data_IF_433566725820
#
_entry.id   IF_433566725820
#
_cell.length_a   1.000
_cell.length_b   1.000
_cell.length_c   1.000
_cell.angle_alpha   90.00
_cell.angle_beta   90.00
_cell.angle_gamma   90.00
#
_symmetry.space_group_name_H-M   'P 1'
#
loop_
_entity.id
_entity.type
_entity.pdbx_description
1 polymer ?
#
# COMPACT_ATOMS: atom_id res chain seq x y z
N UNK A 1 -15.12 -20.87 -16.08
CA UNK A 1 -15.33 -19.27 -16.34
C UNK A 1 -13.95 -18.58 -15.67
N UNK A 2 -12.51 -19.02 -16.95
CA UNK A 2 -11.36 -18.88 -16.62
C UNK A 2 -10.78 -18.29 -17.46
N UNK A 3 -10.86 -18.12 -18.75
CA UNK A 3 -10.14 -16.88 -19.41
C UNK A 3 -10.81 -15.90 -20.26
N UNK A 4 -11.59 -15.52 -19.46
CA UNK A 4 -12.01 -13.81 -20.10
C UNK A 4 -10.89 -12.88 -19.39
N UNK A 5 -10.43 -12.25 -20.49
CA UNK A 5 -9.58 -11.17 -19.73
C UNK A 5 -9.61 -10.03 -18.68
N UNK A 6 -11.25 -9.33 -19.10
CA UNK A 6 -11.83 -9.16 -17.82
C UNK A 6 -12.27 -9.57 -16.86
N UNK A 7 -11.82 -10.70 -16.39
CA UNK A 7 -12.37 -11.47 -15.23
C UNK A 7 -11.09 -11.55 -13.65
N UNK A 8 -9.77 -11.01 -14.17
CA UNK A 8 -9.38 -10.64 -13.57
C UNK A 8 -8.89 -9.17 -12.43
N UNK A 9 -9.05 -8.39 -13.13
CA UNK A 9 -9.53 -7.24 -12.47
C UNK A 9 -10.52 -6.75 -11.15
N UNK A 10 -12.03 -7.86 -12.32
CA UNK A 10 -13.01 -7.61 -10.81
C UNK A 10 -13.06 -8.27 -9.96
N UNK A 11 -12.22 -9.74 -9.94
CA UNK A 11 -11.99 -10.63 -9.00
C UNK A 11 -11.39 -10.10 -7.89
N UNK A 12 -9.49 -9.25 -8.44
CA UNK A 12 -9.36 -8.65 -7.74
C UNK A 12 -10.28 -7.77 -6.70
N UNK A 13 -10.95 -6.82 -7.62
CA UNK A 13 -11.51 -5.72 -6.37
C UNK A 13 -12.70 -6.22 -5.67
N UNK A 14 -13.70 -7.52 -6.51
CA UNK A 14 -13.75 -8.58 -5.29
C UNK A 14 -13.60 -9.13 -4.08
N UNK A 15 -12.08 -9.48 -4.12
CA UNK A 15 -11.41 -9.69 -2.67
C UNK A 15 -11.05 -8.60 -2.26
N UNK A 16 -10.84 -7.49 -2.68
CA UNK A 16 -10.44 -6.12 -2.39
C UNK A 16 -11.64 -5.87 -0.96
N UNK A 17 -12.93 -5.85 -1.59
CA UNK A 17 -14.43 -5.68 -0.73
C UNK A 17 -14.27 -6.39 0.43
N UNK A 18 -13.96 -7.69 -0.24
CA UNK A 18 -13.74 -8.67 1.09
C UNK A 18 -13.15 -8.21 2.30
N UNK A 19 -11.94 -7.94 1.84
CA UNK A 19 -11.00 -8.04 2.97
C UNK A 19 -11.20 -6.03 3.57
N UNK A 20 -11.81 -5.31 2.66
CA UNK A 20 -12.01 -3.93 3.60
C UNK A 20 -13.48 -4.33 4.49
N UNK A 21 -14.35 -5.41 4.03
CA UNK A 21 -15.49 -5.96 4.77
C UNK A 21 -15.01 -6.60 6.31
N UNK A 22 -14.46 -7.09 6.10
CA UNK A 22 -13.29 -8.17 7.11
C UNK A 22 -12.50 -7.17 8.33
N UNK A 23 -11.99 -6.23 7.27
CA UNK A 23 -11.53 -5.01 8.50
C UNK A 23 -12.09 -4.09 8.74
N UNK A 24 -13.32 -3.66 8.17
CA UNK A 24 -14.58 -3.00 9.13
C UNK A 24 -15.00 -3.81 10.35
N UNK A 25 -15.85 -4.95 10.15
CA UNK A 25 -15.94 -5.94 11.12
C UNK A 25 -14.84 -5.69 12.30
N UNK A 26 -13.78 -5.82 12.12
CA UNK A 26 -12.50 -6.51 13.33
C UNK A 26 -12.58 -5.27 13.87
N UNK A 27 -12.70 -3.69 13.21
CA UNK A 27 -12.32 -2.01 13.64
C UNK A 27 -14.27 -2.14 14.71
N UNK A 28 -14.78 -2.59 14.44
CA UNK A 28 -16.50 -2.71 15.10
C UNK A 28 -16.90 -3.00 16.12
N UNK A 29 -15.98 -4.41 16.06
CA UNK A 29 -15.93 -5.39 16.98
C UNK A 29 -14.95 -6.02 18.04
N UNK A 30 -13.64 -4.95 18.47
CA UNK A 30 -12.79 -5.50 19.15
C UNK A 30 -12.42 -6.58 20.09
N UNK A 31 -11.56 -7.29 19.59
CA UNK A 31 -11.51 -8.68 20.58
C UNK A 31 -9.79 -8.90 20.54
N UNK A 32 -9.27 -9.87 21.50
CA UNK A 32 -8.06 -9.99 22.10
C UNK A 32 -6.76 -10.09 20.65
N UNK A 33 -7.61 -10.37 19.14
CA UNK A 33 -6.57 -10.79 18.49
C UNK A 33 -7.48 -10.17 17.11
N UNK A 34 -8.02 -8.85 17.45
CA UNK A 34 -8.31 -8.01 16.55
C UNK A 34 -7.33 -6.99 16.28
N UNK A 35 -6.31 -6.87 16.81
CA UNK A 35 -5.08 -5.83 15.98
C UNK A 35 -4.51 -6.57 14.98
N UNK A 36 -3.82 -7.93 15.04
CA UNK A 36 -3.43 -9.15 13.83
C UNK A 36 -4.13 -9.14 12.44
N UNK A 37 -5.50 -9.12 13.00
CA UNK A 37 -6.75 -8.97 11.83
C UNK A 37 -6.66 -7.45 11.26
N UNK A 38 -6.74 -6.69 11.68
CA UNK A 38 -6.86 -5.30 11.38
C UNK A 38 -5.36 -5.15 10.35
N UNK A 39 -4.57 -5.59 10.51
CA UNK A 39 -3.07 -5.68 9.78
C UNK A 39 -2.95 -6.38 9.07
N UNK A 40 -3.54 -7.64 8.90
CA UNK A 40 -3.78 -8.93 7.67
C UNK A 40 -4.75 -8.16 6.79
N UNK A 41 -6.22 -7.62 7.44
CA UNK A 41 -6.91 -7.26 5.97
C UNK A 41 -6.45 -5.77 5.43
N UNK A 42 -5.85 -5.26 6.26
CA UNK A 42 -5.30 -3.76 5.52
C UNK A 42 -3.95 -4.04 4.56
N UNK A 43 -3.43 -5.07 4.51
CA UNK A 43 -2.08 -5.59 3.56
C UNK A 43 -3.00 -6.27 2.95
N UNK A 44 -4.14 -7.24 3.16
CA UNK A 44 -4.67 -8.01 1.81
C UNK A 44 -5.53 -7.10 1.49
N UNK A 45 -5.90 -5.78 1.13
CA UNK A 45 -6.74 -4.59 0.53
C UNK A 45 -5.95 -4.19 -0.62
N UNK A 46 -4.97 -3.61 -0.01
CA UNK A 46 -3.67 -3.26 -0.53
C UNK A 46 -3.25 -4.16 -1.88
N UNK A 47 -2.72 -5.78 -1.22
CA UNK A 47 -2.13 -6.18 -2.05
C UNK A 47 -3.42 -6.54 -2.86
N UNK A 48 -4.80 -7.05 -2.84
CA UNK A 48 -5.65 -7.12 -4.11
C UNK A 48 -6.18 -5.89 -4.65
N UNK A 49 -5.94 -4.26 -4.28
CA UNK A 49 -6.11 -3.17 -5.33
C UNK A 49 -5.22 -3.02 -6.00
N UNK A 50 -3.45 -3.23 -5.80
CA UNK A 50 -2.62 -3.16 -6.13
C UNK A 50 -2.24 -4.39 -7.71
N UNK A 51 -3.21 -5.52 -7.41
CA UNK A 51 -3.28 -6.63 -8.22
C UNK A 51 -5.00 -6.35 -9.43
N UNK A 52 -5.64 -5.42 -8.96
CA UNK A 52 -6.50 -5.09 -9.60
C UNK A 52 -6.37 -4.31 -10.72
N UNK A 53 -5.31 -3.14 -10.24
CA UNK A 53 -4.86 -2.18 -10.85
C UNK A 53 -3.65 -2.47 -12.15
N UNK A 54 -2.99 -3.51 -11.57
CA UNK A 54 -2.08 -4.54 -12.77
C UNK A 54 -2.97 -4.99 -13.85
N UNK A 55 -4.18 -5.50 -13.39
CA UNK A 55 -5.09 -5.94 -14.59
C UNK A 55 -6.03 -5.50 -15.16
N UNK A 56 -5.94 -4.23 -14.92
CA UNK A 56 -6.55 -3.24 -15.55
C UNK A 56 -5.48 -2.78 -16.53
N UNK A 57 -4.49 -2.33 -16.20
CA UNK A 57 -3.20 -1.85 -16.93
C UNK A 57 -3.12 -3.01 -18.05
N UNK A 58 -2.87 -4.05 -17.73
CA UNK A 58 -2.67 -5.13 -18.96
C UNK A 58 -4.53 -5.35 -19.69
N UNK A 59 -5.35 -5.24 -19.36
CA UNK A 59 -6.55 -5.42 -20.06
C UNK A 59 -7.04 -4.24 -21.29
N UNK A 60 -6.27 -2.94 -20.82
CA UNK A 60 -5.66 -1.75 -21.62
C UNK A 60 -4.73 -1.54 -22.40
N UNK A 61 -3.75 -2.25 -22.06
CA UNK A 61 -2.34 -2.69 -23.04
C UNK A 61 -2.91 -3.90 -23.58
N UNK A 62 -3.51 -4.48 -23.59
CA UNK A 62 -4.22 -5.48 -24.70
C UNK A 62 -5.29 -6.01 -25.56
N UNK A 63 -6.04 -4.30 -24.87
CA UNK A 63 -7.05 -3.99 -26.10
C UNK A 63 -6.47 -2.82 -27.59
N UNK A 64 -5.31 -2.27 -26.87
CA UNK A 64 -4.96 -1.82 -27.60
C UNK A 64 -3.44 -2.25 -28.24
N UNK A 65 -3.25 -3.19 -27.96
CA UNK A 65 -1.94 -4.56 -28.18
C UNK A 65 -0.99 -3.61 -28.18
N UNK A 66 -0.51 -2.93 -27.14
CA UNK A 66 1.06 -2.31 -26.82
C UNK A 66 2.00 -3.34 -26.10
N UNK A 67 3.04 -3.07 -26.97
CA UNK A 67 4.27 -4.29 -26.97
C UNK A 67 4.38 -4.75 -25.29
N UNK A 68 4.25 -3.94 -24.07
CA UNK A 68 4.25 -4.16 -22.97
C UNK A 68 2.75 -5.11 -22.39
N UNK A 69 1.77 -5.85 -23.06
CA UNK A 69 0.51 -6.04 -22.94
C UNK A 69 0.85 -7.60 -21.57
N UNK A 70 1.66 -7.80 -21.93
CA UNK A 70 2.29 -9.25 -20.81
C UNK A 70 3.38 -8.93 -19.79
N UNK A 71 3.37 -7.21 -19.34
CA UNK A 71 4.02 -6.97 -18.69
C UNK A 71 3.26 -6.94 -16.98
N UNK A 72 4.09 -7.42 -15.86
CA UNK A 72 3.61 -8.19 -14.76
C UNK A 72 3.85 -7.20 -13.31
N UNK A 73 4.50 -6.01 -14.31
CA UNK A 73 5.09 -4.55 -13.49
C UNK A 73 4.15 -3.20 -13.88
N UNK A 74 4.29 -2.76 -12.79
CA UNK A 74 2.92 -1.43 -13.13
C UNK A 74 4.04 -0.47 -13.17
N UNK A 75 5.29 -0.49 -13.07
CA UNK A 75 6.42 0.27 -13.01
C UNK A 75 6.48 0.56 -14.59
N UNK A 76 6.09 -0.83 -15.42
CA UNK A 76 6.50 -1.04 -16.98
C UNK A 76 5.09 -0.35 -17.63
N UNK A 77 4.15 -0.49 -17.02
CA UNK A 77 2.73 -0.62 -17.41
C UNK A 77 2.44 0.96 -17.40
N UNK A 78 3.25 1.70 -16.68
CA UNK A 78 3.13 3.17 -16.40
C UNK A 78 4.00 3.76 -16.50
N UNK A 79 4.97 3.64 -17.21
CA UNK A 79 5.93 4.76 -17.48
C UNK A 79 5.38 5.30 -18.91
N UNK A 80 5.85 6.69 -18.69
CA UNK A 80 5.74 7.36 -19.56
C UNK A 80 6.03 7.08 -20.80
N UNK A 81 6.78 6.41 -21.19
CA UNK A 81 7.25 5.45 -22.45
C UNK A 81 6.51 5.12 -22.91
N UNK A 82 5.67 4.38 -22.05
CA UNK A 82 4.64 2.86 -22.59
C UNK A 82 3.41 3.91 -23.61
N UNK A 83 3.28 5.15 -23.54
CA UNK A 83 1.91 6.48 -23.89
C UNK A 83 2.89 6.66 -25.41
N UNK A 84 4.18 6.45 -25.58
CA UNK A 84 5.01 7.53 -26.71
C UNK A 84 4.69 6.14 -28.09
N UNK A 85 4.76 4.78 -27.68
CA UNK A 85 4.44 3.76 -28.32
C UNK A 85 2.91 3.87 -28.98
N UNK A 86 2.26 4.00 -28.50
CA UNK A 86 0.80 3.32 -28.64
C UNK A 86 -0.23 4.30 -27.84
N UNK A 87 -0.38 5.58 -27.82
CA UNK A 87 -1.45 6.20 -26.84
C UNK A 87 -2.49 5.66 -26.95
N UNK A 88 -3.04 5.73 -25.71
CA UNK A 88 -4.65 5.53 -25.56
C UNK A 88 -5.18 6.60 -24.46
N UNK A 89 -6.20 7.08 -24.24
CA UNK A 89 -6.66 8.34 -23.37
C UNK A 89 -6.83 7.42 -22.03
N UNK A 90 -7.32 6.27 -21.93
CA UNK A 90 -7.25 5.37 -20.28
C UNK A 90 -6.07 5.34 -19.75
N UNK A 91 -4.84 5.11 -20.65
CA UNK A 91 -3.71 4.74 -20.07
C UNK A 91 -2.93 5.98 -19.49
N UNK A 92 -3.27 7.16 -20.60
CA UNK A 92 -2.55 8.56 -20.39
C UNK A 92 -3.33 8.77 -19.27
N UNK A 93 -4.32 8.85 -18.71
CA UNK A 93 -4.90 9.31 -17.48
C UNK A 93 -4.64 8.22 -16.08
N UNK A 94 -4.24 7.13 -16.09
CA UNK A 94 -3.48 6.03 -15.35
C UNK A 94 -2.19 6.74 -14.94
N UNK A 95 -1.23 7.03 -16.56
CA UNK A 95 0.26 7.70 -16.03
C UNK A 95 -0.26 9.01 -15.22
N UNK A 96 -0.81 9.41 -15.82
CA UNK A 96 -0.97 11.17 -15.02
C UNK A 96 -1.09 11.31 -13.50
N UNK A 97 -2.45 10.05 -12.92
CA UNK A 97 -2.55 9.59 -11.56
C UNK A 97 -1.26 9.22 -11.08
N UNK A 98 -0.77 8.64 -11.57
CA UNK A 98 0.54 7.76 -10.96
C UNK A 98 1.47 8.47 -10.64
N UNK A 99 1.56 9.69 -11.53
CA UNK A 99 2.94 10.44 -11.62
C UNK A 99 2.81 11.70 -9.92
N UNK A 100 1.27 11.86 -10.00
CA UNK A 100 1.20 13.02 -8.99
C UNK A 100 0.81 12.13 -7.48
N UNK A 101 2.09 12.47 -6.53
CA UNK A 101 2.07 11.73 -5.84
C UNK A 101 0.71 12.28 -4.59
N UNK A 102 0.09 13.26 -4.19
CA UNK A 102 -1.25 13.85 -4.05
C UNK A 102 -2.56 12.45 -4.31
N UNK A 103 -2.31 11.69 -5.36
CA UNK A 103 -3.29 10.75 -5.83
C UNK A 103 -3.31 9.51 -4.91
N UNK A 104 -4.56 9.02 -5.05
CA UNK A 104 -4.89 7.55 -4.43
C UNK A 104 -3.89 6.96 -5.21
N UNK A 105 -3.86 6.90 -6.63
CA UNK A 105 -3.00 5.95 -7.38
C UNK A 105 -1.74 5.97 -7.11
N UNK A 106 -1.17 7.23 -7.09
CA UNK A 106 0.12 6.78 -6.64
C UNK A 106 0.57 6.69 -5.22
N UNK A 107 -0.37 7.02 -4.40
CA UNK A 107 -0.50 6.45 -2.76
C UNK A 107 -0.40 4.81 -2.31
N UNK A 108 -1.39 4.42 -3.78
CA UNK A 108 -1.59 3.00 -3.75
C UNK A 108 -0.31 2.25 -3.74
N UNK A 109 0.28 2.58 -4.79
CA UNK A 109 1.44 1.92 -5.74
C UNK A 109 2.46 2.06 -4.32
N UNK A 110 2.76 3.09 -3.96
CA UNK A 110 3.82 3.43 -2.66
C UNK A 110 3.86 2.63 -1.41
N UNK A 111 2.40 2.35 -0.77
CA UNK A 111 2.45 1.68 -0.20
C UNK A 111 2.40 0.02 -0.10
N UNK A 112 2.08 -0.10 -1.14
CA UNK A 112 2.06 -1.40 -1.68
C UNK A 112 3.30 -2.01 -1.96
N UNK A 113 4.61 -1.28 -2.31
CA UNK A 113 5.34 -1.18 -2.20
C UNK A 113 6.41 -1.23 -0.44
N UNK A 114 5.70 -0.28 0.01
CA UNK A 114 6.03 -0.65 1.90
C UNK A 114 5.70 -2.15 2.26
N UNK A 115 4.48 -2.76 1.70
CA UNK A 115 4.33 -4.20 2.49
C UNK A 115 5.53 -4.98 1.95
N UNK A 116 6.60 -4.79 1.00
CA UNK A 116 7.55 -5.61 0.51
C UNK A 116 8.86 -5.36 1.01
N UNK A 117 9.20 -4.09 2.12
CA UNK A 117 10.26 -3.64 2.55
C UNK A 117 10.42 -4.34 3.94
N UNK A 118 11.50 -4.79 4.07
CA UNK A 118 11.99 -5.54 5.18
C UNK A 118 11.43 -4.89 6.60
N UNK A 119 10.84 -5.36 7.94
CA UNK A 119 10.65 -4.40 9.23
C UNK A 119 12.27 -3.27 9.29
N UNK A 120 11.48 -2.44 9.48
CA UNK A 120 11.92 -1.17 10.00
C UNK A 120 12.17 -0.80 11.16
N UNK A 121 13.33 -1.00 11.82
CA UNK A 121 13.45 -0.23 13.47
C UNK A 121 12.66 1.16 13.65
N UNK A 122 12.16 1.06 14.76
CA UNK A 122 11.57 2.69 14.75
C UNK A 122 12.31 3.44 14.99
N UNK A 123 12.31 4.55 13.93
CA UNK A 123 13.34 5.74 13.67
C UNK A 123 12.84 6.49 15.28
N UNK A 124 14.16 6.00 15.74
CA UNK A 124 14.71 7.18 16.87
C UNK A 124 14.47 8.41 16.70
N UNK A 125 13.46 9.24 17.30
CA UNK A 125 13.68 10.65 16.92
C UNK A 125 14.95 11.29 17.02
N UNK A 126 15.70 11.86 16.58
CA UNK A 126 17.14 12.41 16.89
C UNK A 126 16.94 13.45 17.84
N UNK A 127 17.55 12.76 19.16
CA UNK A 127 17.67 13.70 20.30
C UNK A 127 18.38 14.67 20.04
N UNK A 128 17.80 16.23 20.04
CA UNK A 128 18.55 17.26 19.41
C UNK A 128 20.29 17.19 20.72
N UNK A 129 21.62 17.10 20.40
CA UNK A 129 22.32 17.45 21.09
C UNK A 129 23.01 17.95 21.73
N UNK A 130 22.15 19.34 21.72
CA UNK A 130 22.22 20.65 22.24
C UNK A 130 21.07 20.74 23.64
N UNK A 131 19.85 20.05 24.08
CA UNK A 131 19.25 19.43 25.20
C UNK A 131 19.81 18.84 26.34
N UNK A 132 19.82 19.72 27.18
CA UNK A 132 20.51 19.10 28.36
C UNK A 132 19.36 17.90 29.01
N UNK A 133 20.37 17.12 28.79
CA UNK A 133 19.69 15.43 29.36
C UNK A 133 19.14 15.54 30.92
N UNK A 134 18.14 15.99 31.22
CA UNK A 134 18.33 16.85 32.69
C UNK A 134 17.67 14.51 33.16
N UNK A 135 18.53 14.15 33.68
CA UNK A 135 17.82 12.63 34.57
C UNK A 135 17.59 13.32 35.81
N UNK A 136 16.24 12.80 36.24
CA UNK A 136 16.38 13.81 37.69
C UNK A 136 16.23 12.42 38.45
N UNK A 137 17.37 11.90 39.67
CA UNK A 137 17.67 10.72 40.13
C UNK A 137 17.29 11.25 41.56
N UNK A 138 15.65 10.90 41.91
CA UNK A 138 15.33 11.00 43.28
C UNK A 138 16.33 10.10 44.71
N UNK A 139 16.70 10.89 45.28
CA UNK A 139 17.83 10.42 46.49
C UNK A 139 16.60 10.26 47.60
N UNK A 140 16.35 8.46 47.70
CA UNK A 140 15.27 8.40 49.16
C UNK A 140 16.25 8.84 50.11
N UNK A 141 15.67 9.36 51.41
CA UNK A 141 16.99 9.87 52.01
C UNK A 141 16.24 8.70 53.48
N UNK A 142 17.86 8.22 54.08
CA UNK A 142 17.29 7.03 54.90
C UNK A 142 16.81 6.84 56.13
N UNK A 143 15.57 6.50 56.37
CA UNK A 143 14.66 7.08 58.11
C UNK A 143 15.83 6.65 58.90
N UNK A 144 16.13 7.68 59.71
CA UNK A 144 16.66 7.45 60.80
C UNK A 144 15.71 6.55 61.73
N UNK A 145 16.24 5.43 62.14
CA UNK A 145 15.48 5.66 63.41
C UNK A 145 15.73 5.85 64.95
N UNK A 146 14.47 6.24 66.04
CA UNK A 146 14.92 6.78 67.07
C UNK A 146 13.13 5.59 67.67
#
# INVERSE_FOLDING_TARGET
MANERYTRTNQKLYFAGLALDSWRSALAAPSAQSQGRIMAEREACLFHLHGALLGLCQEVAGFYRYPTMEATSLAVLLAPAALDESPSPEMGELVELAGNSETWLARLIVEYQRLLQPPQAPRRPKQDPTLPLIEAVSLERPRSRS
#
